data_IF_849360921527
#
_entry.id   IF_849360921527
#
_cell.length_a   1.000
_cell.length_b   1.000
_cell.length_c   1.000
_cell.angle_alpha   90.00
_cell.angle_beta   90.00
_cell.angle_gamma   90.00
#
_symmetry.space_group_name_H-M   'P 1'
#
loop_
_entity.id
_entity.type
_entity.pdbx_description
1 polymer ?
#
# COMPACT_ATOMS: atom_id res chain seq x y z
N UNK A 1 10.07 15.86 -2.55
CA UNK A 1 9.68 15.09 -3.23
C UNK A 1 8.75 14.45 -2.83
N UNK A 2 7.16 14.07 -3.35
CA UNK A 2 6.31 13.23 -2.38
C UNK A 2 6.67 11.59 -2.74
N UNK A 3 6.29 11.18 -1.45
CA UNK A 3 6.47 9.33 -1.68
C UNK A 3 5.45 8.91 -1.64
N UNK A 4 4.37 8.38 -2.78
CA UNK A 4 3.45 7.72 -2.57
C UNK A 4 3.90 6.89 -3.83
N UNK A 5 3.46 5.26 -3.18
CA UNK A 5 3.38 4.32 -3.98
C UNK A 5 2.23 3.48 -4.45
N UNK A 6 1.15 3.92 -3.82
CA UNK A 6 -0.40 3.82 -4.76
C UNK A 6 -0.91 4.98 -5.70
N UNK A 7 -1.29 4.18 -7.34
CA UNK A 7 -1.28 5.10 -8.08
C UNK A 7 -2.89 4.96 -8.40
N UNK A 8 -3.80 4.12 -7.69
CA UNK A 8 -5.13 4.36 -8.05
C UNK A 8 -5.37 2.73 -6.56
N UNK A 9 -6.88 3.17 -6.46
CA UNK A 9 -7.47 1.92 -5.54
C UNK A 9 -8.84 1.38 -6.86
N UNK A 10 -8.56 0.44 -6.86
CA UNK A 10 -9.81 -0.75 -7.68
C UNK A 10 -11.10 -0.95 -6.56
N UNK A 11 -10.71 -1.13 -5.72
CA UNK A 11 -11.61 -2.03 -4.89
C UNK A 11 -11.51 -1.29 -3.51
N UNK A 12 -12.41 -0.92 -2.45
CA UNK A 12 -12.22 -0.41 -1.24
C UNK A 12 -13.89 -0.81 -0.42
N UNK A 13 -12.99 -1.89 0.67
CA UNK A 13 -14.29 -2.43 1.27
C UNK A 13 -13.99 -1.70 2.96
N UNK A 14 -14.57 -0.63 3.10
CA UNK A 14 -14.23 -0.30 4.54
C UNK A 14 -14.22 -1.67 5.72
N UNK A 15 -13.62 -1.72 6.63
CA UNK A 15 -13.07 -2.27 7.60
C UNK A 15 -13.00 -4.34 6.95
N UNK A 16 -12.53 -4.16 5.76
CA UNK A 16 -12.50 -5.41 4.71
C UNK A 16 -11.19 -5.81 4.30
N UNK A 17 -11.23 -5.06 2.88
CA UNK A 17 -10.41 -5.33 2.33
C UNK A 17 -9.84 -4.17 0.99
N UNK A 18 -8.95 -3.90 0.25
CA UNK A 18 -8.17 -2.71 -0.32
C UNK A 18 -7.44 -3.80 -1.54
N UNK A 19 -8.37 -3.39 -2.56
CA UNK A 19 -7.46 -3.58 -4.12
C UNK A 19 -6.71 -2.29 -4.84
N UNK A 20 -5.50 -2.34 -4.96
CA UNK A 20 -4.95 -1.17 -5.23
C UNK A 20 -3.69 -1.58 -6.46
N UNK A 21 -2.95 -0.68 -6.98
CA UNK A 21 -2.52 -0.79 -8.33
C UNK A 21 -1.38 0.48 -8.18
N UNK A 22 -0.07 0.01 -7.99
CA UNK A 22 0.80 1.08 -8.24
C UNK A 22 1.46 0.78 -10.04
N UNK A 23 1.16 1.90 -10.86
CA UNK A 23 1.69 1.27 -12.22
C UNK A 23 3.59 1.99 -12.52
N UNK A 24 4.10 1.45 -12.19
CA UNK A 24 5.66 1.31 -12.32
C UNK A 24 6.30 2.32 -13.69
N UNK A 25 7.34 2.72 -13.94
CA UNK A 25 7.80 3.54 -14.72
C UNK A 25 9.37 3.82 -14.61
N UNK A 26 10.19 3.49 -15.75
CA UNK A 26 11.72 3.12 -15.98
C UNK A 26 11.96 4.95 -15.50
N UNK A 27 11.27 6.07 -15.23
CA UNK A 27 11.23 7.43 -14.79
C UNK A 27 11.95 7.49 -13.06
N UNK A 28 11.39 6.53 -12.68
CA UNK A 28 11.07 6.39 -10.77
C UNK A 28 12.71 6.33 -10.77
N UNK A 29 13.28 7.06 -9.98
CA UNK A 29 14.84 7.12 -9.38
C UNK A 29 15.17 5.73 -7.96
N UNK A 30 13.88 4.97 -8.11
CA UNK A 30 14.65 3.53 -6.73
C UNK A 30 15.20 2.99 -7.65
N UNK A 31 15.40 2.86 -8.49
CA UNK A 31 15.46 1.27 -9.38
C UNK A 31 17.19 1.25 -9.10
N UNK A 32 16.78 -0.15 -8.36
CA UNK A 32 18.51 -1.11 -8.27
C UNK A 32 18.48 -1.96 -9.46
N UNK A 33 19.82 -1.87 -10.06
CA UNK A 33 20.17 -3.24 -10.79
C UNK A 33 21.51 -3.81 -10.38
N UNK A 34 21.31 -5.37 -9.48
CA UNK A 34 22.07 -6.15 -8.87
C UNK A 34 22.48 -7.14 -10.24
N UNK A 35 22.61 -6.83 -11.56
CA UNK A 35 23.67 -7.59 -12.60
C UNK A 35 22.08 -8.27 -13.60
N UNK A 36 20.59 -8.14 -13.19
CA UNK A 36 19.88 -8.57 -13.70
C UNK A 36 18.52 -7.28 -14.24
N UNK A 37 19.49 -6.45 -14.28
CA UNK A 37 18.22 -5.06 -14.86
C UNK A 37 17.83 -4.75 -13.70
N UNK A 38 17.02 -3.02 -14.21
CA UNK A 38 16.21 -2.66 -13.07
C UNK A 38 15.59 -3.42 -12.35
N UNK A 39 15.45 -3.35 -10.82
CA UNK A 39 14.34 -4.21 -10.49
C UNK A 39 14.04 -3.23 -9.02
N UNK A 40 12.88 -2.87 -8.42
CA UNK A 40 12.29 -1.94 -7.54
C UNK A 40 12.80 -2.96 -6.23
N UNK A 41 13.21 -2.00 -4.81
CA UNK A 41 14.01 -2.43 -3.74
C UNK A 41 12.62 -2.89 -3.06
N UNK A 42 12.73 -4.70 -2.65
CA UNK A 42 11.86 -5.19 -2.06
C UNK A 42 11.07 -4.41 -0.95
N UNK A 43 12.13 -3.41 -0.01
CA UNK A 43 10.79 -2.85 0.99
C UNK A 43 10.14 -1.43 0.11
N UNK A 44 10.33 -1.27 -0.83
CA UNK A 44 9.36 -0.16 -2.16
C UNK A 44 8.19 -1.30 -2.05
N UNK A 45 8.47 -2.37 -2.56
CA UNK A 45 7.21 -3.13 -2.92
C UNK A 45 6.14 -3.50 -1.37
N UNK A 46 6.94 -3.75 -0.21
CA UNK A 46 5.71 -4.14 1.04
C UNK A 46 5.88 -2.81 1.56
N UNK A 47 5.95 -1.27 1.69
CA UNK A 47 5.57 -0.03 1.64
C UNK A 47 4.77 0.39 0.71
N UNK A 48 4.88 -0.15 -0.67
CA UNK A 48 3.31 0.06 -1.58
C UNK A 48 1.98 -0.52 -1.29
N UNK A 49 2.40 -2.18 -0.07
CA UNK A 49 1.12 -3.01 0.26
C UNK A 49 0.79 -1.65 1.56
N UNK A 50 2.01 -1.73 2.28
CA UNK A 50 1.30 -0.51 3.88
C UNK A 50 0.40 0.67 3.21
N UNK A 51 0.75 1.06 2.46
CA UNK A 51 0.35 2.52 2.01
C UNK A 51 -1.15 2.26 1.93
N UNK A 52 -1.51 1.06 0.84
CA UNK A 52 -2.65 0.39 0.44
C UNK A 52 -3.34 -0.03 1.59
N UNK A 53 -2.82 -0.56 2.48
CA UNK A 53 -3.38 -0.93 3.60
C UNK A 53 -3.68 0.64 4.65
N UNK A 54 -3.16 1.29 4.60
CA UNK A 54 -3.11 2.36 5.36
C UNK A 54 -4.48 3.48 4.65
N UNK A 55 -4.66 3.55 3.97
CA UNK A 55 -5.93 3.52 2.65
C UNK A 55 -7.01 3.06 3.39
N UNK A 56 -7.07 1.64 3.23
CA UNK A 56 -8.22 1.22 4.02
C UNK A 56 -8.60 1.33 5.44
N UNK A 57 -7.37 1.81 6.08
CA UNK A 57 -7.28 2.53 7.77
C UNK A 57 -8.39 3.54 7.59
N UNK A 58 -8.12 4.24 6.54
CA UNK A 58 -8.53 5.68 6.35
C UNK A 58 -10.22 5.69 6.00
N UNK A 59 -10.02 5.19 5.07
CA UNK A 59 -11.85 4.92 4.50
C UNK A 59 -12.58 4.34 5.70
N UNK A 60 -11.79 3.33 6.29
CA UNK A 60 -12.47 2.41 7.29
C UNK A 60 -12.72 3.55 8.82
N UNK A 61 -12.15 4.59 8.97
CA UNK A 61 -12.38 5.46 10.03
C UNK A 61 -13.05 6.98 9.39
N UNK A 62 -13.38 7.12 8.05
CA UNK A 62 -13.75 8.46 7.91
C UNK A 62 -12.42 9.91 7.68
N UNK A 63 -11.34 9.29 7.44
CA UNK A 63 -10.09 9.75 6.99
C UNK A 63 -9.75 10.58 8.80
N UNK A 64 -10.31 10.17 9.85
CA UNK A 64 -9.75 10.37 10.76
C UNK A 64 -8.39 9.05 11.63
N UNK A 65 -8.40 8.40 10.94
CA UNK A 65 -6.93 7.59 11.52
C UNK A 65 -6.46 7.21 10.49
N UNK A 66 -5.26 7.44 10.63
CA UNK A 66 -4.20 6.16 9.50
C UNK A 66 -3.78 5.40 10.14
N UNK A 67 -3.23 4.45 9.39
CA UNK A 67 -1.78 3.26 9.86
C UNK A 67 -0.05 3.74 10.05
N UNK A 68 0.20 3.80 11.22
CA UNK A 68 1.47 3.60 11.24
C UNK A 68 1.78 2.67 11.18
N UNK A 69 2.87 1.70 10.48
CA UNK A 69 3.81 0.38 10.61
C UNK A 69 4.18 0.63 12.40
N UNK A 70 4.12 -1.09 12.94
CA UNK A 70 4.81 -1.19 14.16
C UNK A 70 5.24 -2.52 14.04
N UNK A 71 5.35 -3.32 12.99
CA UNK A 71 5.56 -4.42 13.03
C UNK A 71 4.99 -5.82 12.20
N UNK A 72 5.46 -6.23 11.67
CA UNK A 72 5.45 -7.49 10.66
C UNK A 72 5.89 -9.05 11.05
N UNK A 73 5.04 -9.67 11.02
CA UNK A 73 5.39 -11.37 11.73
C UNK A 73 6.16 -12.19 10.58
N UNK A 74 5.74 -12.26 9.29
CA UNK A 74 6.76 -12.46 8.68
C UNK A 74 6.06 -11.60 6.87
N UNK A 75 7.50 -11.62 6.30
CA UNK A 75 7.54 -11.19 4.85
C UNK A 75 7.92 -12.25 3.78
N UNK A 76 7.55 -12.35 2.48
CA UNK A 76 7.92 -13.03 1.76
C UNK A 76 8.70 -12.66 0.19
N UNK A 77 9.29 -12.30 -0.44
CA UNK A 77 9.62 -11.26 -1.34
C UNK A 77 10.16 -13.32 -2.27
N UNK A 78 9.02 -12.93 -3.39
CA UNK A 78 9.45 -14.48 -3.88
C UNK A 78 10.04 -14.06 -5.93
N UNK A 79 9.56 -12.64 -5.87
CA UNK A 79 10.22 -12.32 -7.26
C UNK A 79 10.45 -10.76 -7.51
N UNK A 80 11.00 -10.36 -8.28
CA UNK A 80 11.20 -8.61 -9.09
C UNK A 80 10.08 -8.58 -9.74
N UNK A 81 10.17 -6.87 -9.18
CA UNK A 81 8.79 -6.14 -10.02
C UNK A 81 10.06 -5.09 -10.86
N UNK A 82 9.60 -4.83 -12.21
CA UNK A 82 10.42 -4.04 -12.92
C UNK A 82 10.13 -2.99 -13.35
N UNK A 83 10.40 -2.22 -13.59
CA UNK A 83 10.14 -0.72 -14.64
C UNK A 83 9.01 -1.11 -15.63
N UNK A 84 7.71 -0.83 -16.30
CA UNK A 84 6.68 -0.86 -16.72
C UNK A 84 5.25 -2.08 -16.58
N UNK A 85 5.96 -2.62 -15.53
CA UNK A 85 4.60 -3.58 -14.56
C UNK A 85 4.03 -3.05 -13.84
N UNK A 86 2.53 -3.53 -13.81
CA UNK A 86 1.40 -3.03 -12.79
C UNK A 86 1.70 -3.59 -11.30
N UNK A 87 1.78 -3.37 -10.23
CA UNK A 87 1.99 -4.38 -9.36
C UNK A 87 0.21 -3.98 -8.42
N UNK A 88 -0.03 -4.94 -8.59
CA UNK A 88 -1.54 -5.02 -7.93
C UNK A 88 -1.46 -5.46 -6.66
N UNK A 89 -1.74 -4.87 -5.46
CA UNK A 89 -1.87 -4.96 -4.20
C UNK A 89 -3.18 -5.06 -3.65
N UNK A 90 -3.33 -6.67 -3.19
CA UNK A 90 -4.25 -6.50 -2.34
C UNK A 90 -4.12 -6.71 -0.40
N UNK A 91 -4.49 -5.96 0.22
CA UNK A 91 -4.48 -5.71 1.58
C UNK A 91 -6.14 -6.34 2.53
N UNK A 92 -5.64 -7.02 3.57
CA UNK A 92 -7.06 -7.67 4.05
C UNK A 92 -7.20 -7.38 5.37
N UNK A 93 -8.13 -7.22 6.14
CA UNK A 93 -8.21 -6.58 7.50
C UNK A 93 -8.29 -7.60 8.60
N UNK A 94 -7.33 -8.25 9.58
CA UNK A 94 -7.40 -9.24 10.50
C UNK A 94 -8.12 -8.92 11.58
N UNK A 95 -7.71 -8.02 12.19
CA UNK A 95 -8.22 -7.35 13.41
C UNK A 95 -8.31 -5.75 13.12
N UNK A 96 -9.77 -5.10 13.81
CA UNK A 96 -9.43 -3.57 14.29
C UNK A 96 -9.93 -2.90 15.17
N UNK A 97 -9.00 -2.96 15.87
CA UNK A 97 -9.06 -1.70 16.89
C UNK A 97 -9.42 -0.40 17.31
N UNK A 98 -9.04 0.26 18.56
CA UNK A 98 -9.35 1.61 18.92
C UNK A 98 -8.12 2.03 18.58
N UNK A 99 -6.84 1.66 19.06
CA UNK A 99 -5.37 2.13 18.83
C UNK A 99 -4.61 1.43 18.13
N UNK A 100 -4.88 -0.21 17.67
CA UNK A 100 -4.25 -0.77 16.58
C UNK A 100 -5.24 -1.65 15.55
N UNK A 101 -4.24 -2.24 14.48
CA UNK A 101 -5.12 -2.93 13.59
C UNK A 101 -3.90 -3.77 12.96
N UNK A 102 -4.77 -4.86 12.87
CA UNK A 102 -3.81 -5.67 11.93
C UNK A 102 -4.27 -6.36 10.47
N UNK A 103 -2.92 -6.02 9.76
CA UNK A 103 -3.40 -6.27 8.32
C UNK A 103 -2.67 -7.70 7.47
N UNK A 104 -3.11 -8.17 6.64
CA UNK A 104 -2.41 -8.98 5.95
C UNK A 104 -2.65 -8.31 4.20
N UNK A 105 -1.51 -9.20 3.38
CA UNK A 105 -2.01 -8.89 1.86
C UNK A 105 -1.02 -9.06 1.29
N UNK A 106 -1.08 -9.14 -0.27
CA UNK A 106 -0.20 -9.68 -1.22
C UNK A 106 -0.08 -9.05 -2.40
N UNK A 107 1.54 -9.06 -3.22
CA UNK A 107 1.79 -7.79 -4.66
C UNK A 107 1.75 -8.92 -5.49
N UNK A 108 1.52 -8.59 -6.44
CA UNK A 108 1.47 -9.50 -7.97
C UNK A 108 1.78 -8.58 -9.12
N UNK A 109 2.24 -8.94 -9.28
CA UNK A 109 2.35 -8.32 -11.16
C UNK A 109 2.06 -9.78 -12.00
N UNK A 110 1.23 -9.59 -13.03
CA UNK A 110 0.68 -10.76 -14.42
C UNK A 110 0.09 -11.40 -13.67
N UNK A 111 -0.29 -11.76 -12.44
CA UNK A 111 -1.12 -12.32 -11.70
C UNK A 111 -0.29 -13.85 -11.10
N UNK A 112 1.31 -13.35 -11.07
CA UNK A 112 2.24 -13.78 -10.19
C UNK A 112 2.64 -12.97 -9.01
N UNK A 113 2.66 -13.73 -7.46
CA UNK A 113 2.81 -13.33 -6.66
C UNK A 113 4.33 -12.74 -6.24
N UNK A 114 4.58 -12.00 -5.80
CA UNK A 114 5.79 -11.59 -5.46
C UNK A 114 6.22 -10.60 -4.06
N UNK A 115 5.11 -10.65 -3.29
CA UNK A 115 5.33 -10.35 -2.31
C UNK A 115 4.31 -11.08 -1.79
N UNK A 116 4.12 -11.37 -0.34
CA UNK A 116 3.43 -11.37 0.78
C UNK A 116 3.85 -11.43 2.18
N UNK A 117 3.02 -10.83 2.65
CA UNK A 117 2.93 -10.03 3.97
C UNK A 117 2.07 -10.50 5.40
N UNK A 118 2.16 -11.65 6.11
CA UNK A 118 1.29 -12.16 7.20
C UNK A 118 1.57 -10.94 8.20
N UNK A 119 0.41 -11.22 8.86
CA UNK A 119 -0.04 -10.09 9.91
C UNK A 119 1.49 -8.85 10.05
N UNK A 120 0.54 -7.76 9.36
CA UNK A 120 1.05 -6.25 9.28
C UNK A 120 0.21 -5.49 11.00
N UNK A 121 1.18 -5.35 11.45
CA UNK A 121 0.54 -4.84 13.08
C UNK A 121 1.31 -3.31 12.62
N UNK A 122 -0.53 -2.57 13.09
CA UNK A 122 0.06 -0.76 12.59
C UNK A 122 -0.40 -0.05 14.51
N UNK A 123 -0.22 0.64 14.27
CA UNK A 123 -0.86 1.91 15.26
C UNK A 123 -1.44 2.62 14.41
N UNK A 124 -2.68 3.17 14.99
CA UNK A 124 -3.55 3.81 14.65
C UNK A 124 -3.52 5.28 15.21
N UNK A 125 -3.18 6.31 14.53
CA UNK A 125 -2.88 7.68 14.80
C UNK A 125 -3.63 8.97 14.54
N UNK A 126 -4.03 9.91 14.92
CA UNK A 126 -4.84 10.69 13.98
C UNK A 126 -4.38 11.11 13.01
N UNK A 127 -5.07 11.22 11.72
CA UNK A 127 -4.26 11.18 10.33
C UNK A 127 -4.17 12.83 10.40
N UNK A 128 -4.75 13.90 11.01
CA UNK A 128 -4.54 15.29 10.70
C UNK A 128 -2.93 15.16 11.87
N UNK A 129 -2.35 14.48 12.48
CA UNK A 129 -1.17 14.81 13.17
C UNK A 129 0.16 14.40 12.25
N UNK A 130 -0.34 13.51 11.31
CA UNK A 130 1.05 12.79 10.14
C UNK A 130 0.60 13.71 9.07
N UNK A 131 -0.42 14.12 8.07
CA UNK A 131 -0.44 14.93 7.00
C UNK A 131 -1.47 16.17 6.77
N UNK A 132 -1.56 16.95 6.45
CA UNK A 132 -2.29 17.85 6.08
C UNK A 132 -3.57 17.21 5.35
N UNK A 133 -4.97 17.15 5.81
CA UNK A 133 -5.86 16.84 5.90
C UNK A 133 -6.75 16.94 4.27
N UNK A 134 -6.45 18.35 4.11
CA UNK A 134 -7.02 18.56 2.54
C UNK A 134 -5.99 18.01 1.66
N UNK A 135 -4.91 17.76 1.75
CA UNK A 135 -3.82 16.93 0.87
C UNK A 135 -4.27 15.71 1.30
N UNK A 136 -5.10 15.16 2.17
CA UNK A 136 -5.28 13.58 1.69
C UNK A 136 -6.16 13.36 1.44
N UNK A 137 -7.41 14.07 1.75
CA UNK A 137 -8.80 14.01 0.55
C UNK A 137 -8.64 14.29 -1.12
N UNK A 138 -7.29 15.54 -1.03
CA UNK A 138 -7.62 15.06 -2.70
C UNK A 138 -6.75 14.30 -3.61
N UNK A 139 -5.83 13.36 -2.20
CA UNK A 139 -4.77 12.02 -2.58
C UNK A 139 -6.21 11.38 -2.75
N UNK A 140 -7.27 10.98 -1.89
CA UNK A 140 -8.48 10.21 -1.59
C UNK A 140 -9.07 10.24 -3.22
N UNK A 141 -9.79 11.25 -3.30
CA UNK A 141 -10.48 11.80 -4.73
C UNK A 141 -9.82 11.01 -5.90
N UNK A 142 -8.47 11.90 -5.95
CA UNK A 142 -7.66 11.08 -6.97
C UNK A 142 -7.65 9.76 -7.16
N UNK A 143 -7.08 8.82 -6.17
CA UNK A 143 -7.23 7.36 -5.90
C UNK A 143 -8.13 6.62 -6.48
N UNK A 144 -9.57 7.44 -5.92
CA UNK A 144 -10.88 6.71 -6.54
C UNK A 144 -11.41 7.33 -7.58
N UNK A 145 -10.72 8.18 -8.19
CA UNK A 145 -11.43 8.31 -9.18
C UNK A 145 -11.78 7.20 -10.67
N UNK A 146 -12.45 7.06 -11.20
CA UNK A 146 -13.57 5.88 -12.12
C UNK A 146 -13.35 4.59 -12.24
N UNK A 147 -13.50 4.66 -10.73
CA UNK A 147 -14.70 3.51 -10.35
C UNK A 147 -15.75 3.28 -10.62
N UNK A 148 -16.42 3.76 -12.15
CA UNK A 148 -17.73 4.19 -12.22
C UNK A 148 -17.83 3.06 -13.47
#
# INVERSE_FOLDING_TARGET
MRFHLVDRIDELQPHRLVRARKLTSHHESHWRDQGRGPEMPAPLVLESLCQAGSWLVMASTGLRLRAVLLSIDAVTFTGPVRPGDTLRLCGEVESFGAERAALSGAAKVDGRVVLRADTILCALRPTAELEDLDDVRRTHDRLLRDAS
#
